data_IF_078289296065
#
_entry.id   IF_078289296065
#
_cell.length_a   1.000
_cell.length_b   1.000
_cell.length_c   1.000
_cell.angle_alpha   90.00
_cell.angle_beta   90.00
_cell.angle_gamma   90.00
#
_symmetry.space_group_name_H-M   'P 1'
#
loop_
_entity.id
_entity.type
_entity.pdbx_description
1 polymer ?
#
# COMPACT_ATOMS: atom_id res chain seq x y z
N UNK A 1 -0.24 -12.67 26.75
CA UNK A 1 0.67 -12.06 25.55
C UNK A 1 2.55 -11.41 25.55
N UNK A 2 2.94 -11.53 24.89
CA UNK A 2 4.45 -10.70 25.21
C UNK A 2 4.59 -9.62 23.96
N UNK A 3 3.29 -8.85 23.99
CA UNK A 3 3.97 -7.92 22.80
C UNK A 3 4.54 -6.93 23.18
N UNK A 4 5.76 -6.93 22.65
CA UNK A 4 6.84 -5.91 22.87
C UNK A 4 6.91 -4.69 21.97
N UNK A 5 6.35 -4.76 20.95
CA UNK A 5 6.48 -3.43 20.03
C UNK A 5 5.24 -3.47 19.31
N UNK A 6 5.06 -1.98 19.14
CA UNK A 6 3.92 -1.49 18.29
C UNK A 6 4.43 -0.61 17.24
N UNK A 7 3.92 -0.40 15.63
CA UNK A 7 4.11 0.56 15.57
C UNK A 7 2.92 1.02 14.75
N UNK A 8 2.51 2.01 14.40
CA UNK A 8 1.75 2.95 13.76
C UNK A 8 2.38 3.84 12.41
N UNK A 9 1.80 3.12 11.09
CA UNK A 9 2.59 3.97 9.25
C UNK A 9 1.33 4.56 8.91
N UNK A 10 1.44 5.60 8.23
CA UNK A 10 0.54 6.34 7.73
C UNK A 10 0.71 7.20 6.48
N UNK A 11 0.31 7.22 5.88
CA UNK A 11 0.57 7.80 4.62
C UNK A 11 0.83 9.41 4.52
N UNK A 12 1.36 9.98 4.36
CA UNK A 12 1.60 11.36 4.98
C UNK A 12 1.61 12.49 3.70
N UNK A 13 1.10 11.81 2.35
CA UNK A 13 0.70 12.46 1.09
C UNK A 13 1.58 12.22 -0.08
N UNK A 14 2.71 11.46 0.63
CA UNK A 14 4.38 11.62 -0.18
C UNK A 14 4.54 9.97 -0.26
N UNK A 15 4.87 9.70 0.97
CA UNK A 15 5.50 8.29 1.45
C UNK A 15 4.45 7.83 2.70
N UNK A 16 4.79 6.75 3.09
CA UNK A 16 4.69 5.91 4.41
C UNK A 16 5.07 6.12 5.24
N UNK A 17 4.90 7.30 6.51
CA UNK A 17 5.81 7.38 7.74
C UNK A 17 5.50 6.37 8.63
N UNK A 18 6.56 6.30 9.55
CA UNK A 18 5.84 6.04 11.03
C UNK A 18 5.38 6.97 11.90
N UNK A 19 4.36 6.86 12.40
CA UNK A 19 3.39 7.93 13.31
C UNK A 19 3.96 7.59 14.38
N UNK A 20 3.68 6.47 14.87
CA UNK A 20 3.98 6.46 16.29
C UNK A 20 4.84 4.76 16.37
N UNK A 21 5.87 4.75 17.24
CA UNK A 21 6.52 3.27 17.55
C UNK A 21 6.99 3.44 18.59
N UNK A 22 7.35 2.29 19.12
CA UNK A 22 8.50 1.85 20.24
C UNK A 22 9.74 1.06 19.61
N UNK A 23 9.50 0.65 18.50
CA UNK A 23 11.06 0.04 17.96
C UNK A 23 11.50 1.22 18.30
N UNK A 24 13.28 0.98 18.22
CA UNK A 24 14.41 1.99 17.32
C UNK A 24 14.56 2.55 15.95
N UNK A 25 14.46 4.00 16.23
CA UNK A 25 14.30 4.45 14.39
C UNK A 25 15.21 3.93 13.73
N UNK A 26 16.11 3.17 14.17
CA UNK A 26 16.88 2.83 13.18
C UNK A 26 16.19 1.42 11.96
N UNK A 27 15.15 1.00 12.67
CA UNK A 27 14.16 -0.16 11.84
C UNK A 27 13.31 0.64 11.36
N UNK A 28 12.39 1.85 11.51
CA UNK A 28 11.80 2.77 10.68
C UNK A 28 12.17 2.83 9.02
N UNK A 29 12.86 2.52 8.45
CA UNK A 29 12.69 2.42 7.00
C UNK A 29 11.67 0.49 6.74
N UNK A 30 12.79 -0.09 7.55
CA UNK A 30 11.78 -1.37 6.99
C UNK A 30 10.48 -1.49 7.25
N UNK A 31 9.75 -0.81 8.86
CA UNK A 31 8.53 -0.55 9.24
C UNK A 31 7.89 0.18 8.06
N UNK A 32 8.15 1.15 7.71
CA UNK A 32 7.28 1.78 6.76
C UNK A 32 7.31 1.53 5.34
N UNK A 33 8.13 0.30 5.16
CA UNK A 33 7.55 -0.30 3.29
C UNK A 33 6.88 -2.14 3.80
N UNK A 34 6.65 -1.97 5.19
CA UNK A 34 5.28 -3.40 4.76
C UNK A 34 4.69 -3.29 4.22
N UNK A 35 3.82 -2.20 3.73
CA UNK A 35 2.86 -2.39 2.48
C UNK A 35 3.40 -3.01 0.94
N UNK A 36 4.69 -2.77 0.69
CA UNK A 36 5.10 -3.73 0.02
C UNK A 36 5.45 -5.12 -0.04
N UNK A 37 5.29 -5.84 1.43
CA UNK A 37 5.84 -7.01 1.21
C UNK A 37 4.32 -8.05 0.69
N UNK A 38 4.29 -8.80 0.01
CA UNK A 38 3.63 -9.45 -0.43
C UNK A 38 1.93 -10.31 0.22
N UNK A 39 2.97 -10.67 1.38
CA UNK A 39 1.46 -11.15 2.67
C UNK A 39 0.88 -10.19 3.08
N UNK A 40 1.59 -9.44 2.91
CA UNK A 40 0.61 -7.72 3.54
C UNK A 40 -0.03 -7.33 2.74
N UNK A 41 0.06 -7.58 1.40
CA UNK A 41 -0.68 -7.02 0.05
C UNK A 41 -1.62 -7.58 -0.26
N UNK A 42 -2.01 -8.97 0.29
CA UNK A 42 -3.29 -9.48 0.55
C UNK A 42 -4.02 -8.94 1.38
N UNK A 43 -3.56 -8.58 2.47
CA UNK A 43 -3.83 -8.07 3.76
C UNK A 43 -4.65 -6.86 3.13
N UNK A 44 -3.76 -6.27 3.08
CA UNK A 44 -4.56 -4.77 2.16
C UNK A 44 -5.36 -4.65 1.56
N UNK A 45 -5.73 -6.13 0.60
CA UNK A 45 -7.04 -5.77 -0.71
C UNK A 45 -8.16 -6.70 -0.01
N UNK A 46 -8.10 -7.31 0.75
CA UNK A 46 -9.13 -8.33 1.80
C UNK A 46 -9.59 -6.92 3.29
N UNK A 47 -8.95 -6.02 3.15
CA UNK A 47 -9.25 -5.33 4.39
C UNK A 47 -9.21 -6.05 5.86
N UNK A 48 -8.38 -7.31 5.49
CA UNK A 48 -8.42 -8.24 6.94
C UNK A 48 -7.27 -8.47 7.65
N UNK A 49 -6.90 -8.84 8.88
CA UNK A 49 -5.88 -8.64 9.18
C UNK A 49 -4.80 -9.73 8.98
N UNK A 50 -3.53 -9.32 9.34
CA UNK A 50 -2.52 -10.77 8.93
C UNK A 50 -1.70 -11.56 9.95
N UNK A 51 -1.72 -12.34 10.70
CA UNK A 51 -1.01 -13.07 11.64
C UNK A 51 -0.18 -13.82 11.15
N UNK A 52 1.10 -13.62 10.85
CA UNK A 52 2.23 -14.32 10.91
C UNK A 52 3.25 -14.67 11.77
N UNK A 53 3.91 -16.03 11.87
CA UNK A 53 5.04 -16.97 13.07
C UNK A 53 5.88 -17.65 12.17
N UNK A 54 6.68 -17.25 13.14
CA UNK A 54 8.20 -18.28 12.72
C UNK A 54 7.47 -19.79 13.44
N UNK A 55 8.21 -20.84 12.28
CA UNK A 55 8.03 -22.10 13.07
C UNK A 55 9.12 -23.09 13.40
N UNK A 56 10.18 -22.42 12.94
CA UNK A 56 10.99 -23.21 13.64
C UNK A 56 12.18 -22.35 14.17
N UNK A 57 13.15 -22.84 14.97
CA UNK A 57 14.35 -21.67 15.42
C UNK A 57 15.17 -21.38 14.55
N UNK A 58 15.86 -19.96 13.79
CA UNK A 58 16.58 -19.10 13.39
C UNK A 58 15.88 -18.75 11.75
N UNK A 59 14.31 -19.27 11.74
CA UNK A 59 13.47 -18.29 11.00
C UNK A 59 13.25 -16.72 11.23
N UNK A 60 13.01 -16.19 10.29
CA UNK A 60 12.71 -14.69 10.52
C UNK A 60 11.33 -14.24 9.88
N UNK A 61 10.56 -13.67 10.25
CA UNK A 61 9.48 -12.73 9.95
C UNK A 61 10.02 -12.41 8.14
N UNK A 62 9.00 -12.44 7.27
CA UNK A 62 9.53 -12.21 5.93
C UNK A 62 10.02 -10.43 5.89
N UNK A 63 9.80 -9.32 6.66
CA UNK A 63 10.06 -8.25 6.69
C UNK A 63 11.04 -8.19 7.37
N UNK A 64 12.15 -8.88 7.97
CA UNK A 64 12.82 -9.07 9.18
C UNK A 64 14.36 -9.56 8.69
N UNK A 65 14.16 -10.07 7.01
CA UNK A 65 15.24 -10.50 6.55
C UNK A 65 16.32 -9.75 6.32
N UNK A 66 16.41 -8.51 6.53
CA UNK A 66 17.76 -7.68 6.52
C UNK A 66 18.12 -7.16 8.07
N UNK A 67 17.31 -7.21 8.67
CA UNK A 67 17.14 -6.45 10.15
C UNK A 67 17.51 -7.52 11.32
N UNK A 68 17.68 -7.36 12.36
CA UNK A 68 18.12 -7.93 13.46
C UNK A 68 16.70 -8.62 13.90
N UNK A 69 16.55 -10.14 14.56
CA UNK A 69 15.49 -10.75 15.07
C UNK A 69 15.01 -10.26 15.79
N UNK A 70 14.04 -9.20 16.18
CA UNK A 70 13.63 -8.42 17.19
C UNK A 70 11.78 -9.29 17.56
N UNK A 71 11.35 -9.89 16.47
CA UNK A 71 10.14 -10.32 16.43
C UNK A 71 10.11 -11.94 16.24
N UNK A 72 9.04 -12.52 16.65
CA UNK A 72 8.84 -13.78 16.40
C UNK A 72 7.37 -14.28 15.36
N UNK A 73 6.27 -13.51 16.07
CA UNK A 73 5.10 -13.07 15.51
C UNK A 73 5.22 -11.62 15.23
N UNK A 74 3.62 -11.74 14.62
CA UNK A 74 3.05 -10.54 14.29
C UNK A 74 1.79 -10.34 13.50
N UNK A 75 0.61 -9.18 14.24
CA UNK A 75 -0.19 -8.98 13.12
C UNK A 75 -0.47 -7.66 12.50
N UNK A 76 -0.63 -7.88 11.47
CA UNK A 76 -0.46 -6.54 10.57
C UNK A 76 -2.01 -5.81 10.34
N UNK A 77 -2.28 -4.99 10.74
CA UNK A 77 -4.00 -4.68 10.62
C UNK A 77 -3.90 -3.23 9.56
N UNK A 78 -4.33 -3.64 8.32
CA UNK A 78 -4.68 -2.54 7.52
C UNK A 78 -5.56 -1.51 8.15
N UNK A 79 -5.35 -0.22 8.01
CA UNK A 79 -6.17 0.81 8.40
C UNK A 79 -6.64 1.51 7.40
N UNK A 80 -7.69 1.63 7.06
CA UNK A 80 -9.50 2.44 6.65
C UNK A 80 -10.06 3.35 7.24
N UNK A 81 -10.36 4.11 6.27
CA UNK A 81 -11.05 5.95 6.64
C UNK A 81 -11.81 5.89 5.26
N UNK A 82 -13.62 5.61 5.49
CA UNK A 82 -14.36 5.51 4.48
C UNK A 82 -14.10 4.70 3.20
N UNK A 83 -13.56 3.62 3.64
CA UNK A 83 -12.98 2.30 2.77
C UNK A 83 -11.82 3.10 1.95
N UNK A 84 -10.79 4.06 2.35
CA UNK A 84 -9.83 4.29 1.56
C UNK A 84 -9.06 3.43 2.22
N UNK A 85 -7.63 3.11 2.06
CA UNK A 85 -6.62 2.48 2.85
C UNK A 85 -6.02 3.80 3.06
N UNK A 86 -5.01 3.55 4.25
CA UNK A 86 -4.31 4.98 4.46
C UNK A 86 -2.97 4.35 5.25
N UNK A 87 -2.99 3.41 5.85
CA UNK A 87 -1.61 2.41 6.32
C UNK A 87 -1.97 1.38 7.49
N UNK A 88 -0.96 0.69 8.55
CA UNK A 88 -1.38 0.10 8.88
C UNK A 88 -0.77 0.06 10.38
N UNK A 89 -0.90 -0.91 11.13
CA UNK A 89 -0.67 -0.84 12.80
C UNK A 89 -0.53 -2.38 12.90
N UNK A 90 1.26 -2.37 13.13
CA UNK A 90 2.02 -3.67 13.14
C UNK A 90 1.99 -3.84 15.03
N UNK A 91 1.77 -4.85 15.30
CA UNK A 91 1.96 -5.38 16.60
C UNK A 91 2.63 -6.84 16.87
N UNK A 92 4.18 -6.89 17.16
CA UNK A 92 5.31 -7.76 17.62
C UNK A 92 5.76 -8.20 18.71
N UNK A 93 5.68 -9.33 18.86
CA UNK A 93 5.43 -10.35 19.97
C UNK A 93 7.03 -11.13 19.45
N UNK A 94 7.68 -11.14 20.67
CA UNK A 94 9.29 -12.02 21.11
C UNK A 94 9.04 -13.10 20.81
N UNK A 95 7.79 -13.71 20.94
CA UNK A 95 7.58 -15.80 20.75
C UNK A 95 7.04 -16.28 19.94
N UNK A 96 7.10 -17.32 19.49
CA UNK A 96 6.24 -17.57 18.13
C UNK A 96 5.08 -18.12 18.76
N UNK A 97 3.65 -18.14 17.86
CA UNK A 97 2.88 -18.39 18.23
C UNK A 97 1.96 -17.45 19.55
N UNK A 98 2.30 -16.34 19.80
CA UNK A 98 1.93 -15.64 20.68
C UNK A 98 0.43 -15.19 20.48
N UNK A 99 0.10 -15.27 19.49
CA UNK A 99 -1.29 -14.79 18.79
C UNK A 99 -2.31 -15.77 17.98
N UNK A 100 -2.03 -17.12 18.17
CA UNK A 100 -2.58 -18.19 17.86
C UNK A 100 -3.84 -18.02 18.14
N UNK A 101 -4.46 -17.93 19.71
CA UNK A 101 -5.82 -18.01 20.08
C UNK A 101 -6.05 -16.46 20.98
N UNK A 102 -5.82 -15.40 19.80
CA UNK A 102 -5.77 -14.14 20.65
C UNK A 102 -7.09 -14.24 20.22
N UNK A 103 -7.97 -13.23 21.44
CA UNK A 103 -9.26 -12.74 20.37
C UNK A 103 -8.68 -11.00 20.28
N UNK A 104 -9.55 -11.27 18.85
CA UNK A 104 -9.61 -10.26 17.91
C UNK A 104 -9.81 -8.88 18.37
N UNK A 105 -11.26 -8.98 19.22
CA UNK A 105 -12.37 -8.04 19.54
C UNK A 105 -11.44 -7.17 20.18
N UNK A 106 -10.61 -7.26 21.51
CA UNK A 106 -9.67 -5.69 21.97
C UNK A 106 -8.44 -5.30 20.81
N UNK A 107 -8.28 -5.70 20.00
CA UNK A 107 -7.52 -5.47 18.91
C UNK A 107 -8.08 -4.65 18.03
N UNK A 108 -9.45 -5.00 17.66
CA UNK A 108 -9.96 -4.21 16.37
C UNK A 108 -10.86 -3.27 17.16
N UNK A 109 -11.23 -3.19 19.20
CA UNK A 109 -11.38 -1.93 19.45
C UNK A 109 -9.90 -0.52 19.23
N UNK A 110 -9.00 -1.04 19.51
CA UNK A 110 -7.97 -0.31 19.45
C UNK A 110 -8.12 0.07 17.99
N UNK A 111 -8.03 -0.59 16.94
CA UNK A 111 -7.85 -0.16 15.72
C UNK A 111 -8.87 0.86 15.19
N UNK A 112 -10.10 0.69 15.94
CA UNK A 112 -10.77 2.01 15.52
C UNK A 112 -10.54 2.96 16.32
N UNK A 113 -10.32 3.46 17.42
CA UNK A 113 -9.50 4.43 18.28
C UNK A 113 -8.48 4.61 17.41
N UNK A 114 -7.33 4.15 16.97
CA UNK A 114 -6.29 4.57 16.01
C UNK A 114 -7.03 5.34 14.78
N UNK A 115 -7.91 4.42 14.07
CA UNK A 115 -8.89 5.48 13.38
C UNK A 115 -9.31 6.42 13.69
N UNK A 116 -9.37 6.65 14.36
CA UNK A 116 -10.81 8.25 15.20
C UNK A 116 -9.73 8.88 15.50
N UNK A 117 -8.56 8.70 15.78
CA UNK A 117 -7.39 10.01 16.17
C UNK A 117 -6.77 10.54 15.04
N UNK A 118 -6.22 9.07 14.20
CA UNK A 118 -6.30 10.31 12.80
C UNK A 118 -6.93 10.56 11.54
N UNK A 119 -8.71 10.63 11.75
CA UNK A 119 -9.39 11.17 11.85
C UNK A 119 -9.41 12.62 11.92
N UNK A 120 -9.21 13.03 13.18
CA UNK A 120 -9.45 14.27 14.11
C UNK A 120 -7.97 14.92 13.68
N UNK A 121 -6.93 14.23 13.41
CA UNK A 121 -5.94 15.03 13.23
C UNK A 121 -5.40 16.06 11.95
N UNK A 122 -5.68 14.87 10.82
CA UNK A 122 -5.16 15.22 9.38
C UNK A 122 -6.12 14.82 8.25
N UNK A 123 -7.11 14.43 8.20
CA UNK A 123 -8.12 13.28 7.65
C UNK A 123 -8.11 13.74 5.88
N UNK A 124 -8.74 15.00 5.94
CA UNK A 124 -8.96 16.11 4.56
C UNK A 124 -7.96 15.51 3.91
N UNK A 125 -6.71 16.06 4.22
CA UNK A 125 -5.45 15.91 3.77
C UNK A 125 -4.76 15.02 3.14
N UNK A 126 -4.59 13.86 4.19
CA UNK A 126 -4.38 12.12 3.77
C UNK A 126 -5.16 11.80 2.81
N UNK A 127 -6.41 11.92 2.56
CA UNK A 127 -7.78 11.42 1.64
C UNK A 127 -7.23 11.99 -0.13
N UNK A 128 -7.35 13.23 0.24
CA UNK A 128 -6.93 14.43 -1.18
C UNK A 128 -5.96 13.58 -1.65
N UNK A 129 -4.34 12.94 -1.20
CA UNK A 129 -3.52 13.13 -1.60
C UNK A 129 -3.42 10.87 -2.09
N UNK A 130 -3.76 10.50 -1.21
CA UNK A 130 -4.38 8.91 -1.11
C UNK A 130 -4.73 8.55 -2.68
N UNK A 131 -6.29 9.14 -2.68
CA UNK A 131 -6.84 8.98 -3.53
C UNK A 131 -6.85 9.12 -5.01
N UNK A 132 -5.13 10.19 -5.29
CA UNK A 132 -4.90 10.79 -6.61
C UNK A 132 -3.57 9.69 -6.67
N UNK A 133 -3.27 8.63 -5.86
CA UNK A 133 -1.84 7.20 -6.07
C UNK A 133 -2.66 6.05 -5.99
N UNK A 134 -2.28 5.31 -6.78
CA UNK A 134 -2.65 3.95 -7.01
C UNK A 134 -1.71 3.20 -6.28
N UNK A 135 -1.84 2.34 -5.07
CA UNK A 135 -1.59 1.93 -4.24
C UNK A 135 -0.63 0.84 -4.79
N UNK A 136 -0.43 -0.13 -5.49
CA UNK A 136 -0.47 -1.11 -6.25
C UNK A 136 0.88 -0.96 -6.82
N UNK A 137 0.78 -0.12 -8.02
CA UNK A 137 1.83 0.45 -8.81
C UNK A 137 2.40 1.60 -8.91
N UNK A 138 1.73 2.27 -7.77
CA UNK A 138 2.70 3.89 -7.76
C UNK A 138 2.83 4.75 -8.51
N UNK A 139 1.62 4.70 -8.92
CA UNK A 139 0.77 5.57 -10.59
C UNK A 139 0.45 6.32 -9.77
N UNK A 140 -0.27 6.70 -10.94
CA UNK A 140 -1.59 8.25 -10.28
C UNK A 140 -2.75 7.01 -10.59
N UNK A 141 -3.30 7.67 -9.85
CA UNK A 141 -5.07 7.07 -10.18
C UNK A 141 -5.46 8.07 -11.19
N UNK A 142 -7.36 7.69 -11.26
CA UNK A 142 -7.83 8.22 -12.49
C UNK A 142 -8.32 9.91 -12.03
N UNK A 143 -8.40 9.48 -10.24
CA UNK A 143 -9.11 11.02 -9.87
C UNK A 143 -7.40 12.19 -9.91
N UNK A 144 -6.63 12.09 -9.56
CA UNK A 144 -5.56 12.54 -10.41
C UNK A 144 -5.36 13.00 -11.64
N UNK A 145 -6.04 12.40 -12.60
CA UNK A 145 -5.91 12.91 -13.98
C UNK A 145 -7.18 13.49 -14.10
N UNK A 146 -8.51 13.54 -13.46
CA UNK A 146 -9.67 14.57 -13.59
C UNK A 146 -9.23 15.53 -12.90
N UNK A 147 -8.36 15.55 -11.50
CA UNK A 147 -7.83 16.94 -11.08
C UNK A 147 -6.99 17.88 -11.70
N UNK A 148 -5.77 17.38 -11.08
CA UNK A 148 -4.88 17.71 -11.32
C UNK A 148 -3.80 17.54 -12.76
N UNK A 149 -3.78 16.38 -13.16
CA UNK A 149 -4.18 15.97 -14.73
C UNK A 149 -4.55 16.72 -15.90
N UNK A 150 -5.45 17.23 -15.27
CA UNK A 150 -6.41 18.07 -16.20
C UNK A 150 -6.11 19.04 -16.26
N UNK A 151 -5.86 19.67 -15.31
CA UNK A 151 -5.04 21.35 -15.18
C UNK A 151 -3.66 21.52 -15.71
N UNK A 152 -3.00 20.04 -16.06
CA UNK A 152 -1.62 20.18 -16.94
C UNK A 152 -1.97 19.80 -18.23
N UNK A 153 -3.07 19.27 -18.61
CA UNK A 153 -3.54 19.00 -20.21
C UNK A 153 -4.03 19.80 -20.39
N UNK A 154 -4.78 20.91 -20.15
CA UNK A 154 -5.50 22.21 -20.09
C UNK A 154 -4.29 23.02 -20.41
N UNK A 155 -3.21 23.48 -19.94
CA UNK A 155 -2.01 24.10 -20.60
C UNK A 155 -2.01 24.21 -21.93
N UNK A 156 -2.19 22.81 -22.65
CA UNK A 156 -1.71 22.78 -24.14
C UNK A 156 -2.80 22.62 -24.63
N UNK A 157 -2.41 23.08 -26.31
CA UNK A 157 -3.46 23.15 -26.83
C UNK A 157 -4.25 21.77 -28.17
N UNK A 158 -3.12 20.70 -27.82
CA UNK A 158 -3.10 19.90 -28.60
C UNK A 158 -2.95 18.24 -27.49
N UNK A 159 -2.86 17.21 -27.36
CA UNK A 159 -2.85 16.26 -26.31
C UNK A 159 -3.84 14.79 -27.02
N UNK A 160 -2.54 13.91 -27.44
CA UNK A 160 -3.13 12.17 -27.81
C UNK A 160 -3.18 11.78 -26.54
N UNK A 161 -4.63 10.75 -26.20
CA UNK A 161 -4.94 9.89 -25.37
C UNK A 161 -4.74 8.28 -25.83
N UNK A 162 -3.85 7.39 -25.20
CA UNK A 162 -3.72 6.33 -25.17
C UNK A 162 -4.61 5.74 -24.02
N UNK A 163 -5.04 4.49 -24.16
CA UNK A 163 -6.18 3.90 -22.98
C UNK A 163 -5.86 1.82 -23.67
N UNK A 164 -4.98 1.42 -22.59
CA UNK A 164 -4.81 0.18 -23.06
C UNK A 164 -5.25 -0.87 -21.59
N UNK A 165 -5.46 -2.10 -21.78
CA UNK A 165 -5.81 -3.25 -21.16
C UNK A 165 -5.22 -4.22 -20.85
N UNK A 166 -4.73 -4.77 -20.02
CA UNK A 166 -3.92 -6.05 -20.21
C UNK A 166 -5.43 -7.25 -19.92
N UNK A 167 -5.64 -7.72 -21.22
CA UNK A 167 -6.62 -8.61 -21.39
C UNK A 167 -6.79 -9.87 -21.03
N UNK A 168 -5.68 -10.44 -20.44
CA UNK A 168 -5.90 -11.98 -19.34
C UNK A 168 -5.58 -11.96 -18.47
N UNK A 169 -6.09 -11.04 -17.50
CA UNK A 169 -5.60 -10.72 -16.27
C UNK A 169 -6.95 -11.45 -15.43
N UNK A 170 -8.05 -11.36 -15.90
CA UNK A 170 -8.91 -12.55 -15.23
C UNK A 170 -8.53 -14.05 -14.97
N UNK A 171 -7.78 -14.55 -16.57
CA UNK A 171 -7.62 -15.81 -16.39
C UNK A 171 -5.86 -15.77 -15.28
N UNK A 172 -5.62 -14.93 -15.27
CA UNK A 172 -4.04 -15.09 -14.24
C UNK A 172 -5.12 -15.26 -12.92
N UNK A 173 -5.65 -14.44 -12.68
CA UNK A 173 -6.04 -13.90 -11.20
C UNK A 173 -7.11 -15.38 -10.92
N UNK A 174 -7.79 -16.09 -11.63
CA UNK A 174 -7.85 -17.67 -11.34
C UNK A 174 -7.24 -18.52 -10.70
N UNK A 175 -5.99 -18.45 -11.45
CA UNK A 175 -4.65 -19.37 -10.76
C UNK A 175 -4.11 -19.21 -10.03
N UNK A 176 -3.95 -17.45 -9.96
CA UNK A 176 -3.31 -16.90 -8.81
C UNK A 176 -3.80 -14.92 -8.50
N UNK A 177 -4.36 -14.89 -7.44
CA UNK A 177 -4.42 -13.07 -6.80
C UNK A 177 -3.09 -12.59 -7.28
N UNK A 178 -1.92 -12.97 -6.70
CA UNK A 178 -0.48 -12.58 -6.71
C UNK A 178 -0.24 -12.09 -7.74
N UNK A 179 -0.35 -13.50 -8.61
CA UNK A 179 0.06 -13.45 -9.57
C UNK A 179 -0.13 -12.36 -11.04
N UNK A 180 -1.58 -11.72 -10.49
CA UNK A 180 -2.39 -10.86 -11.49
C UNK A 180 -1.56 -9.63 -11.11
N UNK A 181 -1.57 -9.25 -9.50
CA UNK A 181 -0.96 -8.18 -9.22
C UNK A 181 0.51 -7.86 -9.38
N UNK A 182 1.05 -9.05 -9.50
CA UNK A 182 2.84 -8.79 -10.05
C UNK A 182 2.74 -8.99 -11.54
N UNK A 183 1.58 -9.14 -12.25
CA UNK A 183 1.56 -8.90 -13.59
C UNK A 183 1.52 -7.33 -13.84
N UNK A 184 0.31 -6.81 -13.34
CA UNK A 184 -0.23 -5.40 -13.59
C UNK A 184 0.60 -4.28 -12.82
N UNK A 185 1.67 -4.96 -11.84
CA UNK A 185 2.68 -3.72 -11.21
C UNK A 185 4.21 -3.75 -12.31
N UNK A 186 4.44 -5.39 -12.79
CA UNK A 186 5.23 -5.21 -13.81
C UNK A 186 5.39 -4.39 -15.04
N UNK A 187 3.79 -4.79 -15.73
CA UNK A 187 3.81 -3.80 -16.99
C UNK A 187 3.62 -2.35 -16.51
N UNK A 188 3.21 -1.84 -15.33
CA UNK A 188 3.33 -0.69 -15.26
C UNK A 188 4.22 0.07 -14.87
N UNK A 189 5.49 -0.80 -14.37
CA UNK A 189 6.96 -0.52 -14.55
C UNK A 189 7.64 -0.06 -15.82
N UNK A 190 7.29 -0.85 -16.43
CA UNK A 190 7.78 -1.39 -17.69
C UNK A 190 7.58 0.02 -18.84
N UNK A 191 6.34 0.41 -18.69
CA UNK A 191 5.46 1.24 -19.37
C UNK A 191 5.94 2.51 -19.06
N UNK A 192 6.19 2.78 -17.40
CA UNK A 192 6.64 3.98 -16.57
C UNK A 192 8.37 4.17 -17.26
N UNK A 193 8.68 3.36 -17.14
CA UNK A 193 10.59 3.61 -17.67
C UNK A 193 10.88 3.81 -19.02
N UNK A 194 9.30 3.64 -20.01
CA UNK A 194 9.79 3.84 -21.69
C UNK A 194 9.32 4.75 -21.77
N UNK A 195 8.46 5.98 -21.27
CA UNK A 195 7.65 6.86 -21.23
C UNK A 195 8.62 8.32 -21.14
N UNK A 196 8.45 9.05 -21.46
CA UNK A 196 9.22 10.57 -20.94
C UNK A 196 7.88 11.06 -19.54
N UNK A 197 8.94 11.46 -18.63
CA UNK A 197 8.27 11.34 -16.91
C UNK A 197 7.37 13.10 -17.38
N UNK A 198 7.47 13.60 -18.45
CA UNK A 198 6.22 14.63 -18.95
C UNK A 198 5.10 14.40 -18.98
N UNK A 199 4.67 13.05 -19.39
CA UNK A 199 3.53 12.40 -19.88
C UNK A 199 3.03 11.99 -18.38
N UNK A 200 1.73 12.52 -18.54
CA UNK A 200 0.94 11.49 -17.55
C UNK A 200 0.48 10.49 -17.70
N UNK A 201 0.78 9.30 -16.79
CA UNK A 201 0.42 8.13 -16.84
C UNK A 201 0.04 7.48 -15.34
N UNK A 202 -1.38 6.90 -15.76
CA UNK A 202 -2.66 6.71 -14.33
C UNK A 202 -2.78 5.39 -14.72
N UNK A 203 -3.35 4.76 -13.54
CA UNK A 203 -3.90 3.68 -13.78
C UNK A 203 -5.39 3.74 -13.12
N UNK A 204 -6.43 3.49 -14.56
CA UNK A 204 -7.38 3.95 -14.43
C UNK A 204 -8.43 3.19 -13.88
N UNK A 205 -8.70 1.69 -14.03
CA UNK A 205 -9.05 0.86 -13.06
C UNK A 205 -8.70 -0.20 -12.89
N UNK A 206 -8.65 -1.10 -12.20
CA UNK A 206 -8.14 -2.90 -12.09
C UNK A 206 -6.98 -2.71 -13.73
N UNK A 207 -7.15 -3.77 -14.46
CA UNK A 207 -6.03 -3.79 -15.25
C UNK A 207 -6.44 -2.62 -16.82
N UNK A 208 -6.84 -1.76 -16.35
CA UNK A 208 -6.81 -0.40 -17.53
C UNK A 208 -5.73 0.91 -17.36
N UNK A 209 -5.44 1.17 -17.99
CA UNK A 209 -4.32 2.28 -18.20
C UNK A 209 -4.34 3.25 -19.09
N UNK A 210 -3.97 4.46 -18.55
CA UNK A 210 -4.69 5.84 -19.28
C UNK A 210 -3.13 6.56 -19.53
N UNK A 211 -2.24 6.79 -20.97
CA UNK A 211 -1.04 8.06 -20.84
C UNK A 211 -1.82 9.12 -21.75
N UNK A 212 -1.65 9.96 -21.36
CA UNK A 212 -1.71 11.53 -21.62
C UNK A 212 -0.71 11.93 -22.07
N UNK A 213 -0.33 12.21 -23.67
CA UNK A 213 0.46 12.70 -24.18
C UNK A 213 0.49 14.11 -24.57
N UNK A 214 0.99 15.45 -23.43
CA UNK A 214 0.69 16.55 -23.70
C UNK A 214 1.61 17.29 -24.69
N UNK A 215 1.06 18.19 -25.65
CA UNK A 215 2.08 18.60 -26.26
C UNK A 215 2.79 17.76 -27.48
N UNK A 216 1.74 17.00 -28.14
CA UNK A 216 2.03 16.41 -28.90
C UNK A 216 1.50 16.85 -30.26
N UNK A 217 2.31 17.51 -30.98
CA UNK A 217 1.97 17.78 -32.57
C UNK A 217 1.45 16.44 -33.06
N UNK A 218 -0.16 16.96 -34.24
CA UNK A 218 -0.80 15.95 -35.09
C UNK A 218 -0.18 15.45 -36.36
#
# INVERSE_FOLDING_TARGET
YQIKYSTIVVFDGTDYVVKASNVNSNHWDTLSKLHEVNIFKDSISTASPKYITINNEGEKLPYQEKEFDRAKSAIFFPLYIDNVYIGYWIIESGVPHDFDNIDTTIFETVKENIVSVLKAVDYQKILENIVRKDLFTGLNSAEYLYGDGKKIIDQYTTSAICMFRISNIEDINRVSRELGNKVITEVSKNVQENIAEKYIFVRYMGPKFVIVFSGVEA
#
